data_IF_382714231492
#
_entry.id   IF_382714231492
#
_cell.length_a   1.000
_cell.length_b   1.000
_cell.length_c   1.000
_cell.angle_alpha   90.00
_cell.angle_beta   90.00
_cell.angle_gamma   90.00
#
_symmetry.space_group_name_H-M   'P 1'
#
loop_
_entity.id
_entity.type
_entity.pdbx_description
1 polymer ?
#
# COMPACT_ATOMS: atom_id res chain seq x y z
N UNK A 1 17.61 8.37 -12.41
CA UNK A 1 16.67 7.87 -12.01
C UNK A 1 17.12 6.51 -11.12
N UNK A 2 16.08 5.90 -10.62
CA UNK A 2 16.62 5.13 -9.98
C UNK A 2 17.04 3.59 -10.36
N UNK A 3 16.10 3.62 -11.74
CA UNK A 3 16.86 2.22 -12.96
C UNK A 3 18.38 2.33 -13.04
N UNK A 4 18.58 3.24 -12.86
CA UNK A 4 20.28 3.45 -13.39
C UNK A 4 21.18 3.01 -12.06
N UNK A 5 20.84 3.54 -10.98
CA UNK A 5 21.07 3.09 -9.77
C UNK A 5 21.14 1.45 -9.53
N UNK A 6 19.54 0.85 -10.02
CA UNK A 6 19.41 -0.58 -10.07
C UNK A 6 19.79 -1.46 -10.97
N UNK A 7 19.94 -1.36 -12.31
CA UNK A 7 20.84 -2.11 -13.27
C UNK A 7 21.71 -2.68 -12.87
N UNK A 8 21.59 -4.13 -13.13
CA UNK A 8 22.58 -4.64 -12.94
C UNK A 8 22.54 -5.40 -11.49
N UNK A 9 21.98 -5.01 -10.63
CA UNK A 9 21.95 -5.02 -9.47
C UNK A 9 20.31 -5.52 -8.67
N UNK A 10 19.65 -5.58 -9.58
CA UNK A 10 18.13 -6.53 -9.70
C UNK A 10 17.44 -6.95 -10.92
N UNK A 11 16.34 -7.47 -10.88
CA UNK A 11 15.83 -8.51 -12.28
C UNK A 11 15.20 -6.64 -12.61
N UNK A 12 14.78 -7.18 -14.50
CA UNK A 12 14.39 -6.01 -14.80
C UNK A 12 12.94 -5.92 -14.50
N UNK A 13 12.18 -6.87 -13.74
CA UNK A 13 10.87 -7.24 -13.33
C UNK A 13 10.89 -6.50 -12.02
N UNK A 14 11.66 -6.15 -11.70
CA UNK A 14 12.04 -5.56 -10.14
C UNK A 14 11.89 -3.76 -10.47
N UNK A 15 13.07 -3.45 -11.49
CA UNK A 15 12.98 -2.44 -11.98
C UNK A 15 11.67 -2.10 -12.51
N UNK A 16 10.97 -2.73 -13.38
CA UNK A 16 9.64 -2.04 -14.06
C UNK A 16 8.50 -2.24 -13.22
N UNK A 17 8.87 -2.70 -12.35
CA UNK A 17 7.98 -2.69 -11.04
C UNK A 17 8.06 -1.35 -10.02
N UNK A 18 9.09 -1.38 -9.89
CA UNK A 18 9.68 0.00 -9.36
C UNK A 18 9.18 1.91 -10.26
N UNK A 19 9.06 1.26 -11.73
CA UNK A 19 8.25 2.22 -12.20
C UNK A 19 6.75 2.27 -12.05
N UNK A 20 6.12 1.08 -12.19
CA UNK A 20 5.01 1.51 -12.43
C UNK A 20 4.48 1.53 -10.66
N UNK A 21 4.85 0.97 -9.97
CA UNK A 21 4.75 1.88 -8.58
C UNK A 21 4.37 3.41 -8.48
N UNK A 22 5.10 3.97 -9.67
CA UNK A 22 4.84 5.51 -9.55
C UNK A 22 4.36 5.61 -10.89
N UNK A 23 3.33 4.93 -11.48
CA UNK A 23 2.83 5.18 -12.57
C UNK A 23 2.16 6.46 -13.08
N UNK A 24 1.83 7.23 -12.09
CA UNK A 24 0.94 8.41 -12.40
C UNK A 24 2.53 9.50 -12.98
N UNK A 25 3.39 9.56 -12.59
CA UNK A 25 5.10 10.30 -12.95
C UNK A 25 6.04 9.53 -14.18
N UNK A 26 5.46 8.44 -14.15
CA UNK A 26 6.43 7.03 -14.86
C UNK A 26 5.86 7.10 -16.27
N UNK A 27 4.68 7.27 -16.21
CA UNK A 27 3.53 6.59 -17.76
C UNK A 27 3.52 5.01 -17.78
N UNK A 28 4.78 4.12 -16.76
CA UNK A 28 4.43 2.68 -16.83
C UNK A 28 3.31 2.29 -16.07
N UNK A 29 2.10 1.97 -17.08
CA UNK A 29 1.30 1.42 -16.06
C UNK A 29 1.27 -0.40 -15.90
N UNK A 30 0.48 -0.89 -14.57
CA UNK A 30 0.50 -1.91 -13.44
C UNK A 30 0.46 -2.65 -14.66
N UNK A 31 1.19 -3.74 -15.01
CA UNK A 31 0.20 -5.18 -15.51
C UNK A 31 0.27 -6.62 -15.05
N UNK A 32 1.17 -6.84 -14.08
CA UNK A 32 1.61 -8.03 -13.80
C UNK A 32 1.32 -7.82 -12.32
N UNK A 33 0.60 -9.17 -11.69
CA UNK A 33 0.25 -9.56 -10.52
C UNK A 33 1.34 -8.42 -9.01
N UNK A 34 2.49 -9.02 -9.48
CA UNK A 34 3.59 -7.97 -8.33
C UNK A 34 3.18 -6.15 -8.45
N UNK A 35 2.92 -5.95 -9.66
CA UNK A 35 2.96 -4.10 -9.61
C UNK A 35 1.53 -3.95 -9.58
N UNK A 36 0.65 -4.20 -9.66
CA UNK A 36 -0.40 -4.09 -8.65
C UNK A 36 -0.88 -4.23 -8.02
N UNK A 37 -0.19 -5.18 -6.86
CA UNK A 37 0.00 -5.80 -5.65
C UNK A 37 0.87 -4.44 -4.85
N UNK A 38 1.68 -4.09 -5.92
CA UNK A 38 2.65 -2.96 -4.87
C UNK A 38 2.16 -1.99 -4.76
N UNK A 39 1.46 -1.33 -6.21
CA UNK A 39 0.93 -0.30 -6.13
C UNK A 39 -0.22 0.01 -4.69
N UNK A 40 -0.74 -1.23 -4.55
CA UNK A 40 -1.93 -1.46 -3.51
C UNK A 40 -1.16 -1.15 -2.28
N UNK A 41 -0.50 -1.86 -1.99
CA UNK A 41 0.24 -2.27 -0.78
C UNK A 41 0.72 -1.09 -0.62
N UNK A 42 1.19 -0.13 -1.37
CA UNK A 42 1.86 1.16 -0.97
C UNK A 42 0.91 2.61 -0.33
N UNK A 43 -0.07 2.40 -1.44
CA UNK A 43 -0.96 3.52 -0.69
C UNK A 43 -2.34 2.86 0.17
N UNK A 44 -2.20 1.47 0.44
CA UNK A 44 -2.92 1.00 1.76
C UNK A 44 -1.89 1.08 3.27
N UNK A 45 -0.81 1.09 3.00
CA UNK A 45 0.23 1.63 4.26
C UNK A 45 -0.24 2.50 5.08
N UNK A 46 -0.03 3.94 3.75
CA UNK A 46 -0.63 5.28 4.61
C UNK A 46 -1.70 5.61 5.23
N UNK A 47 -2.84 4.93 4.27
CA UNK A 47 -4.18 4.23 4.92
C UNK A 47 -4.51 3.87 6.47
N UNK A 48 -3.40 2.84 6.72
CA UNK A 48 -3.24 2.14 7.51
C UNK A 48 -2.88 2.84 8.76
N UNK A 49 -1.51 3.32 8.45
CA UNK A 49 -0.62 5.10 9.80
C UNK A 49 -1.47 5.38 9.72
N UNK A 50 -2.18 6.27 9.13
CA UNK A 50 -3.03 7.29 8.92
C UNK A 50 -4.35 6.67 10.40
N UNK A 51 -4.80 5.73 9.96
CA UNK A 51 -6.07 5.32 10.49
C UNK A 51 -5.57 4.78 12.32
N UNK A 52 -4.31 4.55 12.38
CA UNK A 52 -3.47 4.45 13.67
C UNK A 52 -3.68 5.77 14.38
N UNK A 53 -2.74 6.56 14.02
CA UNK A 53 -2.67 7.78 14.16
C UNK A 53 -3.43 8.96 14.50
N UNK A 54 -5.30 8.88 14.18
CA UNK A 54 -6.14 9.41 14.38
C UNK A 54 -6.74 8.31 15.86
N UNK A 55 -6.33 7.25 16.36
CA UNK A 55 -6.86 6.81 17.64
C UNK A 55 -6.57 7.01 18.56
N UNK A 56 -6.60 7.51 20.03
CA UNK A 56 -6.37 7.71 21.48
C UNK A 56 -5.13 7.07 21.41
N UNK A 57 -4.95 5.61 21.58
CA UNK A 57 -3.63 5.12 21.80
C UNK A 57 -2.55 5.21 20.42
N UNK A 58 -3.29 6.24 19.29
CA UNK A 58 -1.80 6.01 17.79
C UNK A 58 -1.10 4.43 17.85
N UNK A 59 -1.62 3.59 18.37
CA UNK A 59 -0.41 2.40 18.43
C UNK A 59 -1.42 1.43 17.02
N UNK A 60 -0.46 1.07 15.64
CA UNK A 60 -0.90 0.18 15.34
C UNK A 60 -1.30 -1.56 15.66
N UNK A 61 -0.59 -1.71 17.19
CA UNK A 61 -1.20 -3.10 17.10
C UNK A 61 -2.55 -3.34 17.23
N UNK A 62 -3.06 -1.87 17.77
CA UNK A 62 -4.28 -1.71 18.22
C UNK A 62 -5.14 -1.81 17.40
N UNK A 63 -5.04 -1.63 16.00
CA UNK A 63 -6.12 -0.98 15.06
C UNK A 63 -6.53 -2.17 14.50
N UNK A 64 -7.87 -1.96 14.20
CA UNK A 64 -8.72 -3.23 13.56
C UNK A 64 -9.07 -3.31 12.63
N UNK A 65 -9.82 -4.42 11.53
CA UNK A 65 -9.91 -4.34 10.40
C UNK A 65 -11.10 -3.84 9.99
N UNK A 66 -12.28 -3.63 10.77
CA UNK A 66 -13.34 -3.29 10.75
C UNK A 66 -13.41 -0.99 10.79
N UNK A 67 -12.41 -0.87 11.77
CA UNK A 67 -11.85 0.65 10.97
C UNK A 67 -11.21 1.15 10.29
N UNK A 68 -10.09 -0.03 9.30
CA UNK A 68 -9.81 0.46 8.42
C UNK A 68 -10.90 0.28 7.10
N UNK A 69 -11.83 -1.02 7.29
CA UNK A 69 -12.91 -0.20 6.25
C UNK A 69 -13.99 0.49 6.31
N UNK A 70 -13.91 1.55 7.56
CA UNK A 70 -14.84 2.48 7.70
C UNK A 70 -14.14 3.56 6.91
N UNK A 71 -12.54 3.74 7.55
CA UNK A 71 -11.90 4.61 7.11
C UNK A 71 -11.64 4.65 5.42
N UNK A 72 -11.39 3.35 4.94
CA UNK A 72 -11.62 3.35 3.32
C UNK A 72 -12.63 3.83 2.82
N UNK A 73 -13.74 3.93 3.26
CA UNK A 73 -14.99 4.29 2.50
C UNK A 73 -15.01 6.04 2.53
N UNK A 74 -14.40 6.53 3.68
CA UNK A 74 -14.26 7.54 3.77
C UNK A 74 -13.10 8.80 2.98
N UNK A 75 -13.55 9.35 1.96
CA UNK A 75 -12.59 9.87 0.74
C UNK A 75 -12.33 11.09 1.16
N UNK A 76 -12.81 11.75 2.55
CA UNK A 76 -11.98 12.70 2.76
C UNK A 76 -11.31 12.40 3.90
N UNK A 77 -10.66 11.03 4.62
CA UNK A 77 -9.68 11.33 5.35
C UNK A 77 -8.20 10.41 4.94
N UNK A 78 -7.40 10.74 4.90
CA UNK A 78 -6.25 10.69 4.37
C UNK A 78 -6.59 10.42 3.12
N UNK A 79 -6.40 11.82 2.36
CA UNK A 79 -6.41 11.98 1.28
C UNK A 79 -5.46 12.16 -0.08
N UNK A 80 -4.57 11.43 0.76
CA UNK A 80 -3.09 11.26 0.07
C UNK A 80 -2.96 10.35 -0.22
N UNK A 81 -3.60 8.93 0.14
CA UNK A 81 -3.62 7.62 -0.18
C UNK A 81 -5.31 7.40 -0.84
N UNK A 82 -4.80 6.97 -1.89
CA UNK A 82 -5.60 7.20 -3.19
C UNK A 82 -6.36 5.99 -3.40
N UNK A 83 -7.86 5.92 -3.32
CA UNK A 83 -8.56 4.44 -2.85
C UNK A 83 -8.65 3.52 -4.66
N UNK A 84 -8.21 4.42 -5.45
CA UNK A 84 -8.36 4.13 -6.74
C UNK A 84 -6.56 2.56 -6.56
N UNK A 85 -5.55 3.45 -6.48
CA UNK A 85 -4.71 2.80 -6.05
C UNK A 85 -4.59 1.42 -5.48
N UNK A 86 -5.07 1.47 -4.27
CA UNK A 86 -5.63 0.61 -3.32
C UNK A 86 -6.31 -0.55 -4.01
N UNK A 87 -7.37 -0.40 -4.57
CA UNK A 87 -8.20 -1.27 -5.56
C UNK A 87 -7.45 -2.31 -6.64
N UNK A 88 -5.98 -1.33 -7.02
CA UNK A 88 -5.31 -1.88 -7.74
C UNK A 88 -5.32 -3.96 -7.61
N UNK A 89 -5.23 -4.38 -6.34
CA UNK A 89 -5.34 -5.66 -5.61
C UNK A 89 -6.29 -6.80 -6.20
N UNK A 90 -7.39 -5.79 -6.75
CA UNK A 90 -8.73 -6.44 -7.19
C UNK A 90 -8.45 -6.93 -8.69
N UNK A 91 -7.69 -6.19 -9.25
CA UNK A 91 -7.41 -6.79 -10.90
C UNK A 91 -5.95 -7.69 -10.53
N UNK A 92 -5.55 -7.80 -9.51
CA UNK A 92 -4.26 -8.77 -9.19
C UNK A 92 -5.38 -10.19 -8.58
N UNK A 93 -6.42 -10.34 -8.70
CA UNK A 93 -7.40 -11.15 -8.48
C UNK A 93 -7.44 -11.36 -6.61
N UNK A 94 -6.97 -10.42 -5.72
CA UNK A 94 -6.89 -10.31 -4.78
C UNK A 94 -8.43 -9.40 -4.28
N UNK A 95 -9.44 -10.23 -3.42
CA UNK A 95 -10.45 -9.03 -2.72
C UNK A 95 -9.74 -7.92 -1.79
N UNK A 96 -10.02 -6.68 -2.28
CA UNK A 96 -9.53 -5.40 -1.32
C UNK A 96 -9.85 -5.88 0.36
N UNK A 97 -11.25 -6.32 0.83
CA UNK A 97 -10.97 -7.07 2.20
C UNK A 97 -9.84 -7.99 2.46
N UNK A 98 -9.73 -8.91 1.53
CA UNK A 98 -7.92 -9.86 1.77
C UNK A 98 -7.13 -9.00 1.93
N UNK A 99 -6.68 -7.76 0.98
CA UNK A 99 -5.75 -6.81 0.94
C UNK A 99 -5.53 -5.92 2.08
N UNK A 100 -6.71 -5.77 2.88
CA UNK A 100 -6.52 -4.32 4.25
C UNK A 100 -6.16 -6.21 5.08
N UNK A 101 -6.50 -7.25 5.26
CA UNK A 101 -5.71 -8.05 6.03
C UNK A 101 -4.76 -8.26 6.28
N UNK A 102 -4.15 -8.70 5.12
CA UNK A 102 -2.55 -8.86 4.52
C UNK A 102 -1.81 -7.34 4.77
N UNK A 103 -2.09 -6.36 4.44
CA UNK A 103 -1.96 -5.10 5.04
C UNK A 103 -1.56 -4.87 6.56
N UNK A 104 -2.78 -5.00 6.97
CA UNK A 104 -2.99 -5.11 8.67
C UNK A 104 -2.09 -5.58 9.56
N UNK A 105 -2.06 -7.28 8.96
CA UNK A 105 -1.23 -8.01 9.71
C UNK A 105 -0.05 -7.90 9.79
N UNK A 106 1.05 -7.38 8.02
CA UNK A 106 2.09 -7.56 7.82
C UNK A 106 2.74 -6.08 8.48
N UNK A 107 1.90 -5.21 8.76
CA UNK A 107 2.20 -3.86 9.51
C UNK A 107 2.17 -3.99 10.79
N UNK A 108 1.56 -5.12 10.96
CA UNK A 108 1.56 -4.92 12.91
C UNK A 108 2.39 -6.18 13.26
N UNK A 109 3.14 -6.83 12.61
CA UNK A 109 4.18 -7.41 13.13
C UNK A 109 5.34 -6.86 12.92
N UNK A 110 5.43 -5.33 12.30
CA UNK A 110 6.76 -4.93 12.48
C UNK A 110 6.42 -3.10 13.44
N UNK A 111 5.36 -3.37 14.50
CA UNK A 111 5.05 -2.05 14.75
C UNK A 111 5.80 -1.47 15.30
N UNK A 112 6.68 -2.35 16.54
CA UNK A 112 7.74 -1.99 17.37
C UNK A 112 8.78 -0.93 16.19
N UNK A 113 9.13 -1.09 15.06
CA UNK A 113 9.87 -0.86 13.93
C UNK A 113 9.42 0.40 13.00
N UNK A 114 8.21 0.62 13.03
CA UNK A 114 7.14 1.96 12.43
C UNK A 114 7.28 2.65 13.87
N UNK A 115 7.82 2.90 14.77
CA UNK A 115 7.37 4.26 15.83
C UNK A 115 5.98 4.36 16.42
N UNK A 116 5.39 3.29 16.17
CA UNK A 116 3.54 3.01 16.22
C UNK A 116 3.31 2.23 16.52
#
# INVERSE_FOLDING_TARGET
LAENILKGKVGEDVIRAIKAHNHENTLVVPESRLEKCLVSADSLSGLLIASALVMPTKRLAELRLETVKKKFKDKTFARGCSRERVLFCESAGIPKEKMFEIGLGAMKSISDNLAL
#
